data_IF_887382855508
#
_entry.id   IF_887382855508
#
_cell.length_a   1.000
_cell.length_b   1.000
_cell.length_c   1.000
_cell.angle_alpha   90.00
_cell.angle_beta   90.00
_cell.angle_gamma   90.00
#
_symmetry.space_group_name_H-M   'P 1'
#
loop_
_entity.id
_entity.type
_entity.pdbx_description
1 polymer ?
#
# COMPACT_ATOMS: atom_id res chain seq x y z
N UNK A 1 -10.19 25.55 18.67
CA UNK A 1 -8.80 25.66 17.75
C UNK A 1 -9.06 24.44 16.72
N UNK A 2 -9.37 24.74 15.53
CA UNK A 2 -9.77 23.45 14.45
C UNK A 2 -7.80 23.22 14.41
N UNK A 3 -7.71 21.78 14.28
CA UNK A 3 -6.44 21.31 13.88
C UNK A 3 -6.13 21.30 12.42
N UNK A 4 -4.93 22.03 12.06
CA UNK A 4 -5.03 22.34 10.77
C UNK A 4 -4.21 21.23 10.43
N UNK A 5 -4.69 20.68 9.26
CA UNK A 5 -3.40 19.37 8.90
C UNK A 5 -2.03 19.93 8.80
N UNK A 6 -1.47 19.06 9.18
CA UNK A 6 0.18 19.45 9.43
C UNK A 6 0.91 19.39 7.70
N UNK A 7 1.78 20.49 7.77
CA UNK A 7 2.54 20.64 6.49
C UNK A 7 2.84 19.13 5.77
N UNK A 8 3.23 18.14 6.76
CA UNK A 8 3.81 17.25 6.41
C UNK A 8 3.18 15.45 6.63
N UNK A 9 3.19 14.60 6.34
CA UNK A 9 2.23 13.55 7.12
C UNK A 9 3.87 13.09 7.73
N UNK A 10 4.81 13.15 7.83
CA UNK A 10 5.60 12.37 8.29
C UNK A 10 6.03 12.71 9.96
N UNK A 11 5.91 10.82 10.48
CA UNK A 11 6.09 11.10 11.95
C UNK A 11 7.19 10.94 12.46
N UNK A 12 8.17 11.30 12.02
CA UNK A 12 9.65 11.15 12.35
C UNK A 12 10.75 9.52 12.52
N UNK A 13 9.97 8.50 11.85
CA UNK A 13 10.25 7.41 11.98
C UNK A 13 9.94 7.07 10.33
N UNK A 14 11.28 6.67 10.14
CA UNK A 14 11.74 6.62 8.59
C UNK A 14 12.38 5.13 8.23
N UNK A 15 11.90 4.24 7.62
CA UNK A 15 11.87 2.83 7.60
C UNK A 15 12.75 2.19 5.93
N UNK A 16 12.63 3.76 4.86
CA UNK A 16 12.52 3.84 3.74
C UNK A 16 14.42 3.74 3.87
N UNK A 17 15.13 4.75 4.86
CA UNK A 17 16.67 4.41 5.32
C UNK A 17 17.21 3.08 5.85
N UNK A 18 16.12 2.23 6.11
CA UNK A 18 16.93 0.63 6.60
C UNK A 18 16.53 -0.11 5.87
N UNK A 19 15.95 0.18 4.92
CA UNK A 19 15.69 -0.47 2.97
C UNK A 19 13.71 -0.94 2.45
N UNK A 20 12.84 -0.68 3.79
CA UNK A 20 11.50 -0.43 3.03
C UNK A 20 11.44 0.65 1.64
N UNK A 21 11.10 0.30 0.43
CA UNK A 21 10.60 0.63 -0.25
C UNK A 21 9.19 1.90 -0.03
N UNK A 22 8.45 1.51 0.69
CA UNK A 22 7.68 2.34 1.35
C UNK A 22 7.54 2.53 3.03
N UNK A 23 7.69 4.06 3.27
CA UNK A 23 7.75 3.90 4.71
C UNK A 23 6.82 3.59 5.57
N UNK A 24 7.28 2.79 6.48
CA UNK A 24 5.95 1.86 7.61
C UNK A 24 5.63 2.74 8.24
N UNK A 25 5.91 4.06 8.80
CA UNK A 25 5.93 5.01 9.56
C UNK A 25 4.81 6.32 8.81
N UNK A 26 4.71 6.58 7.44
CA UNK A 26 4.08 8.09 6.68
C UNK A 26 3.31 7.04 5.95
N UNK A 27 3.75 5.91 5.15
CA UNK A 27 3.27 5.53 3.70
C UNK A 27 3.66 6.22 2.83
N UNK A 28 4.45 6.66 2.81
CA UNK A 28 5.28 7.37 1.65
C UNK A 28 6.53 6.44 0.77
N UNK A 29 6.55 6.46 -0.54
CA UNK A 29 8.01 6.43 -0.83
C UNK A 29 9.05 6.68 -0.67
N UNK A 30 10.31 6.02 -1.02
CA UNK A 30 11.76 7.03 -0.60
C UNK A 30 11.72 8.53 -1.99
N UNK A 31 10.97 7.90 -2.95
CA UNK A 31 11.08 9.25 -3.89
C UNK A 31 10.60 10.42 -3.44
N UNK A 32 9.11 10.35 -2.97
CA UNK A 32 7.87 11.24 -2.19
C UNK A 32 9.01 12.15 -0.89
N UNK A 33 9.18 11.11 -0.12
CA UNK A 33 9.95 11.75 0.96
C UNK A 33 11.14 12.79 0.75
N UNK A 34 11.98 11.75 -0.30
CA UNK A 34 13.03 12.92 -0.75
C UNK A 34 12.98 13.96 -1.54
N UNK A 35 11.46 14.08 -2.74
CA UNK A 35 11.51 15.03 -2.85
C UNK A 35 10.26 16.39 -2.20
N UNK A 36 9.80 15.55 -1.38
CA UNK A 36 8.30 16.74 -0.86
C UNK A 36 8.70 18.07 -0.41
N UNK A 37 9.87 18.50 -0.26
CA UNK A 37 9.87 20.25 -0.33
C UNK A 37 9.92 20.60 -1.70
N UNK A 38 9.96 20.27 -2.63
CA UNK A 38 10.08 20.42 -4.21
C UNK A 38 8.80 20.50 -4.55
N UNK A 39 7.92 19.47 -4.19
CA UNK A 39 6.67 19.22 -4.54
C UNK A 39 5.65 20.31 -4.33
N UNK A 40 5.16 20.94 -5.84
CA UNK A 40 4.12 21.39 -5.71
C UNK A 40 2.82 21.33 -4.51
N UNK A 41 1.91 22.56 -4.42
CA UNK A 41 0.98 21.84 -3.20
C UNK A 41 -0.24 20.94 -4.04
N UNK A 42 -0.71 20.80 -5.51
CA UNK A 42 -1.04 19.80 -6.27
C UNK A 42 -0.52 18.32 -5.78
N UNK A 43 0.47 18.04 -6.35
CA UNK A 43 1.63 16.77 -6.31
C UNK A 43 1.21 16.65 -4.51
N UNK A 44 1.52 17.20 -3.82
CA UNK A 44 1.50 16.92 -2.18
C UNK A 44 0.19 16.87 -2.01
N UNK A 45 -0.49 17.22 -2.18
CA UNK A 45 -1.98 17.06 -2.02
C UNK A 45 -2.81 15.52 -2.50
N UNK A 46 -2.04 15.06 -4.29
CA UNK A 46 -1.73 13.63 -4.77
C UNK A 46 -1.64 12.78 -3.36
N UNK A 47 0.05 13.35 -2.90
CA UNK A 47 0.19 12.09 -1.66
C UNK A 47 -0.59 11.71 -0.74
N UNK A 48 -1.08 12.87 -0.34
CA UNK A 48 -2.37 12.93 0.68
C UNK A 48 -3.12 11.80 0.51
N UNK A 49 -3.68 12.03 -0.77
CA UNK A 49 -5.03 11.19 -0.90
C UNK A 49 -4.54 9.78 -0.91
N UNK A 50 -3.38 9.44 -1.71
CA UNK A 50 -3.18 7.95 -1.46
C UNK A 50 -2.54 7.38 0.09
N UNK A 51 -2.26 8.24 1.09
CA UNK A 51 -1.90 7.74 2.03
C UNK A 51 -2.41 6.91 2.83
N UNK A 52 -3.99 7.03 3.22
CA UNK A 52 -5.08 6.06 3.51
C UNK A 52 -4.71 4.50 2.96
N UNK A 53 -5.03 4.76 1.76
CA UNK A 53 -5.19 3.15 1.24
C UNK A 53 -3.41 2.57 1.45
N UNK A 54 -2.23 3.41 1.44
CA UNK A 54 -1.02 2.79 1.33
C UNK A 54 -0.50 2.28 2.41
N UNK A 55 -1.47 2.54 3.89
CA UNK A 55 -1.28 2.63 5.35
C UNK A 55 -1.92 1.32 5.44
N UNK A 56 -3.04 1.06 4.71
CA UNK A 56 -4.14 -0.37 5.08
C UNK A 56 -3.47 -1.66 4.16
N UNK A 57 -2.64 -1.03 3.27
CA UNK A 57 -1.50 -1.83 1.72
C UNK A 57 -0.32 -2.50 3.34
N UNK A 58 0.27 -1.40 3.79
CA UNK A 58 1.83 -1.71 4.61
C UNK A 58 1.17 -2.40 5.79
N UNK A 59 0.23 -2.63 6.31
CA UNK A 59 -0.47 -3.28 7.19
C UNK A 59 -0.60 -4.70 7.28
N UNK A 60 -1.48 -4.78 5.81
CA UNK A 60 -1.18 -6.37 5.54
C UNK A 60 0.08 -7.04 4.89
N UNK A 61 0.91 -5.89 4.25
CA UNK A 61 2.17 -6.38 4.19
C UNK A 61 3.08 -7.16 4.93
N UNK A 62 2.87 -6.13 7.02
CA UNK A 62 3.52 -6.56 8.16
C UNK A 62 2.82 -7.74 8.19
N UNK A 63 1.73 -8.12 8.28
CA UNK A 63 1.01 -9.61 8.69
C UNK A 63 1.47 -10.70 7.90
N UNK A 64 1.74 -10.08 6.67
CA UNK A 64 2.35 -11.60 5.67
C UNK A 64 3.91 -11.50 5.99
N UNK A 65 4.73 -10.88 6.73
CA UNK A 65 6.03 -10.67 6.85
C UNK A 65 6.62 -10.27 5.54
N UNK A 66 6.03 -9.44 4.99
CA UNK A 66 6.75 -9.37 3.42
C UNK A 66 7.10 -7.92 3.12
N UNK A 67 7.59 -7.04 2.45
CA UNK A 67 7.57 -5.59 1.91
C UNK A 67 6.31 -5.22 0.91
N UNK A 68 6.37 -4.20 1.21
CA UNK A 68 5.46 -3.71 0.26
C UNK A 68 5.73 -2.73 -1.03
N UNK A 69 5.70 -3.01 -2.04
CA UNK A 69 6.18 -1.88 -3.30
C UNK A 69 5.05 -1.20 -3.47
N UNK A 70 5.12 -0.12 -4.28
CA UNK A 70 4.11 0.60 -4.74
C UNK A 70 4.41 0.57 -6.58
N UNK A 71 3.33 -0.09 -7.13
CA UNK A 71 3.63 -0.20 -8.80
C UNK A 71 1.93 0.36 -9.61
N UNK A 72 2.41 1.18 -10.57
CA UNK A 72 1.76 2.18 -11.59
C UNK A 72 1.44 1.18 -12.56
N UNK A 73 -0.20 -0.04 -12.51
CA UNK A 73 -0.79 -0.64 -13.68
C UNK A 73 -1.90 -0.08 -13.79
N UNK A 74 -2.21 -0.07 -15.30
CA UNK A 74 -3.58 0.46 -15.92
C UNK A 74 -3.91 2.21 -15.38
N UNK A 75 -3.17 2.66 -15.13
CA UNK A 75 -3.00 4.34 -14.52
C UNK A 75 -3.19 4.43 -12.96
N UNK A 76 -3.94 3.17 -12.53
CA UNK A 76 -4.02 3.18 -10.92
C UNK A 76 -2.69 2.78 -9.96
N UNK A 77 -2.71 3.14 -8.61
CA UNK A 77 -1.59 2.43 -7.97
C UNK A 77 -2.23 1.11 -7.45
N UNK A 78 -1.14 0.66 -7.13
CA UNK A 78 -1.31 -1.02 -6.89
C UNK A 78 -0.18 -1.52 -6.03
N UNK A 79 -0.23 -1.75 -4.47
CA UNK A 79 0.70 -2.12 -4.26
C UNK A 79 0.78 -4.06 -4.17
N UNK A 80 2.06 -3.50 -4.59
CA UNK A 80 3.02 -5.46 -5.06
C UNK A 80 3.15 -6.07 -4.13
N UNK A 81 2.84 -7.34 -3.50
CA UNK A 81 3.78 -8.13 -2.32
C UNK A 81 4.60 -9.27 -2.81
N UNK A 82 5.19 -9.61 -2.62
CA UNK A 82 5.75 -10.94 -3.19
C UNK A 82 5.53 -11.86 -1.77
N UNK A 83 4.63 -13.13 -2.62
CA UNK A 83 4.11 -13.98 -1.57
C UNK A 83 4.73 -15.20 -2.46
N UNK A 84 5.27 -16.51 -1.41
CA UNK A 84 5.73 -17.72 -1.89
C UNK A 84 6.32 -17.79 -3.28
N UNK A 85 6.68 -16.83 -3.72
CA UNK A 85 7.67 -16.66 -4.82
C UNK A 85 7.07 -16.02 -6.06
N UNK A 86 5.93 -15.25 -5.70
CA UNK A 86 4.89 -14.77 -6.78
C UNK A 86 5.00 -13.19 -6.58
N UNK A 87 4.78 -12.52 -6.88
CA UNK A 87 4.34 -10.94 -6.79
C UNK A 87 2.66 -11.18 -7.27
N UNK A 88 1.97 -10.78 -5.94
CA UNK A 88 0.25 -10.27 -5.51
C UNK A 88 0.18 -8.96 -5.81
N UNK A 89 -0.74 -8.38 -6.45
CA UNK A 89 -0.77 -6.87 -6.61
C UNK A 89 -2.06 -6.79 -6.06
N UNK A 90 -2.34 -5.61 -4.83
CA UNK A 90 -3.73 -5.90 -4.21
C UNK A 90 -3.84 -4.27 -4.44
N UNK A 91 -4.61 -3.91 -3.86
CA UNK A 91 -5.42 -2.25 -3.69
C UNK A 91 -6.48 -2.31 -3.27
N UNK A 92 -6.74 -1.17 -2.05
CA UNK A 92 -7.61 -0.94 -1.56
C UNK A 92 -8.80 -0.16 -2.22
N UNK A 93 -10.02 -0.40 -2.52
CA UNK A 93 -10.87 0.31 -3.07
C UNK A 93 -12.36 0.51 -2.17
N UNK A 94 -12.83 1.37 -1.46
CA UNK A 94 -13.47 1.86 -0.34
C UNK A 94 -13.03 0.83 0.90
N UNK A 95 -14.02 -0.23 1.37
CA UNK A 95 -13.82 -1.00 2.52
C UNK A 95 -13.54 -2.43 2.08
N UNK A 96 -12.94 -2.98 0.51
CA UNK A 96 -12.80 -4.11 0.21
C UNK A 96 -11.11 -3.77 -0.17
N UNK A 97 -10.43 -5.16 -0.49
CA UNK A 97 -9.08 -5.37 -1.36
C UNK A 97 -9.34 -5.86 -2.29
N UNK A 98 -9.22 -4.98 -3.33
CA UNK A 98 -9.08 -5.81 -4.53
C UNK A 98 -8.00 -6.65 -4.97
N UNK A 99 -8.09 -8.09 -5.21
CA UNK A 99 -6.71 -8.74 -5.62
C UNK A 99 -6.38 -8.73 -7.33
N UNK A 100 -5.56 -8.12 -8.45
CA UNK A 100 -5.15 -8.27 -9.35
C UNK A 100 -4.69 -9.65 -9.78
N UNK A 101 -5.79 -10.34 -10.91
CA UNK A 101 -5.10 -11.72 -10.96
C UNK A 101 -4.30 -11.35 -12.42
N UNK A 102 -3.51 -12.58 -13.00
CA UNK A 102 -2.61 -12.47 -13.48
C UNK A 102 -3.72 -12.19 -15.24
N UNK A 103 -4.83 -12.29 -15.38
CA UNK A 103 -5.25 -11.85 -16.81
C UNK A 103 -5.82 -10.60 -16.92
N UNK A 104 -5.25 -9.70 -15.39
CA UNK A 104 -5.70 -8.22 -15.56
C UNK A 104 -6.82 -8.00 -14.89
N UNK A 105 -7.52 -9.10 -14.37
CA UNK A 105 -9.22 -8.78 -13.85
C UNK A 105 -8.98 -8.65 -12.24
N UNK A 106 -9.66 -7.96 -11.70
CA UNK A 106 -9.42 -7.31 -10.31
C UNK A 106 -10.71 -8.24 -9.52
N UNK A 107 -10.55 -9.04 -8.12
CA UNK A 107 -11.51 -9.51 -7.75
C UNK A 107 -11.16 -9.08 -6.42
N UNK A 108 -12.62 -8.95 -5.55
CA UNK A 108 -12.55 -8.54 -4.31
C UNK A 108 -13.10 -9.31 -3.24
N UNK A 109 -11.84 -9.23 -2.40
CA UNK A 109 -11.65 -10.08 -1.24
C UNK A 109 -12.81 -9.71 -0.08
N UNK A 110 -13.13 -10.83 0.56
CA UNK A 110 -13.94 -10.59 1.31
C UNK A 110 -13.15 -9.68 2.86
N UNK A 111 -13.83 -8.98 3.33
CA UNK A 111 -13.26 -8.12 4.53
C UNK A 111 -13.97 -8.35 5.60
N UNK A 112 -14.86 -9.20 5.53
CA UNK A 112 -16.15 -9.43 6.78
C UNK A 112 -15.27 -10.61 8.11
N UNK A 113 -13.85 -10.80 7.65
CA UNK A 113 -12.99 -11.53 8.85
C UNK A 113 -11.81 -10.35 9.45
N UNK A 114 -11.71 -9.20 8.78
CA UNK A 114 -10.90 -8.68 9.01
C UNK A 114 -9.29 -8.26 8.22
N UNK A 115 -8.39 -7.51 8.57
CA UNK A 115 -7.16 -8.08 7.92
C UNK A 115 -6.30 -9.18 8.13
N UNK A 116 -6.54 -10.31 9.03
CA UNK A 116 -6.00 -11.58 9.36
C UNK A 116 -7.08 -12.51 8.45
N UNK A 117 -8.11 -12.26 8.05
CA UNK A 117 -9.07 -12.96 7.00
C UNK A 117 -8.44 -12.67 5.77
N UNK A 118 -8.18 -11.28 5.42
CA UNK A 118 -7.37 -10.99 3.96
C UNK A 118 -5.76 -11.36 3.98
N UNK A 119 -5.34 -11.39 5.07
CA UNK A 119 -3.79 -12.12 4.80
C UNK A 119 -3.89 -13.68 4.32
N UNK A 120 -4.95 -14.18 5.16
CA UNK A 120 -5.28 -15.61 5.30
C UNK A 120 -5.61 -15.85 3.64
N UNK A 121 -6.52 -15.34 3.03
CA UNK A 121 -7.28 -15.52 1.34
C UNK A 121 -5.96 -15.28 0.86
N UNK A 122 -5.44 -14.18 0.85
CA UNK A 122 -3.75 -14.00 -0.09
C UNK A 122 -2.87 -14.92 -0.18
N UNK A 123 -2.64 -15.83 1.22
CA UNK A 123 -2.05 -17.05 1.04
C UNK A 123 -2.97 -17.83 0.09
N UNK A 124 -4.18 -18.21 0.83
CA UNK A 124 -4.83 -19.25 -0.23
C UNK A 124 -4.51 -19.08 -1.64
N UNK A 125 -5.05 -17.98 -2.24
CA UNK A 125 -4.34 -17.39 -3.33
C UNK A 125 -3.37 -17.92 -4.26
N UNK A 126 -2.30 -17.41 -3.32
CA UNK A 126 -0.79 -17.60 -3.67
C UNK A 126 -0.85 -19.37 -4.09
N UNK A 127 -1.30 -20.05 -3.25
CA UNK A 127 -0.75 -21.79 -3.52
C UNK A 127 -2.14 -22.04 -4.53
N UNK A 128 -3.41 -21.33 -4.91
CA UNK A 128 -4.35 -21.97 -5.82
C UNK A 128 -3.77 -21.57 -7.19
N UNK A 129 -3.01 -20.74 -7.88
CA UNK A 129 -2.63 -20.44 -8.60
C UNK A 129 -1.30 -21.02 -9.41
N UNK A 130 -1.29 -22.73 -8.70
CA UNK A 130 -0.55 -23.20 -9.41
C UNK A 130 -0.58 -23.86 -10.53
#
# INVERSE_FOLDING_TARGET
MALERPDSPCVARCTTAVGDNVCRGCGRSFAEISNWCFMDEPAREQVWLQLPQRQALLDIAERLGVLLDLQQLDGEEWGMLPLDGRQLFIRMQAATVQLRLPDGRALPLDVQQGLDGIAAQLRQYAVLVN
#
